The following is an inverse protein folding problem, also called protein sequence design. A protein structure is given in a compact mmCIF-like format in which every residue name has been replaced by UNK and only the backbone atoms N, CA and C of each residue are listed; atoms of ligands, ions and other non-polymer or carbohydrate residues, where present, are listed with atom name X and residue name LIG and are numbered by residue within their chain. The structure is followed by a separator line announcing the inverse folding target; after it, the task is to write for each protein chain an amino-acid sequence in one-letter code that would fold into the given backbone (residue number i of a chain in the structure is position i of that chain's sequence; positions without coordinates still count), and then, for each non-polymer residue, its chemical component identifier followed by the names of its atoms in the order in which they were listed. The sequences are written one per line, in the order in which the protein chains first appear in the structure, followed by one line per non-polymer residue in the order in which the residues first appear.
data_IF_833312342615
#
_entry.id   IF_833312342615
#
_cell.length_a   1.000
_cell.length_b   1.000
_cell.length_c   1.000
_cell.angle_alpha   90.00
_cell.angle_beta   90.00
_cell.angle_gamma   90.00
#
_symmetry.space_group_name_H-M   'P 1'
#
loop_
_entity.id
_entity.type
_entity.pdbx_description
1 polymer ?
#
# COMPACT_ATOMS: atom_id res chain seq x y z
N UNK A 1 -14.15 17.43 6.37
CA UNK A 1 -11.95 16.99 5.86
C UNK A 1 -12.40 16.23 7.07
N UNK A 2 -11.87 14.93 7.40
CA UNK A 2 -11.95 14.25 8.56
C UNK A 2 -10.19 14.59 9.07
N UNK A 3 -10.25 15.37 10.03
CA UNK A 3 -8.28 15.28 10.54
C UNK A 3 -7.90 14.06 11.31
N UNK A 4 -7.36 13.39 10.20
CA UNK A 4 -6.62 11.72 10.42
C UNK A 4 -5.41 12.81 11.53
N UNK A 5 -5.77 11.39 13.07
CA UNK A 5 -4.61 11.87 13.57
C UNK A 5 -3.22 11.66 13.08
N UNK A 6 -2.37 12.40 13.11
CA UNK A 6 -1.17 12.01 12.07
C UNK A 6 0.14 12.08 13.19
N UNK A 7 0.73 10.49 13.62
CA UNK A 7 1.98 10.31 14.44
C UNK A 7 3.02 10.76 13.78
N UNK A 8 3.79 11.89 15.05
CA UNK A 8 5.32 11.54 14.41
C UNK A 8 5.91 10.14 14.43
N UNK A 9 6.74 9.80 13.47
CA UNK A 9 7.60 8.65 13.94
C UNK A 9 9.23 9.26 13.62
N UNK A 10 10.14 9.20 14.07
CA UNK A 10 11.44 8.90 13.96
C UNK A 10 12.29 8.18 13.14
N UNK A 11 12.46 8.19 11.97
CA UNK A 11 13.76 7.46 11.24
C UNK A 11 14.74 7.30 10.94
N UNK A 12 15.62 6.26 10.89
CA UNK A 12 17.23 6.56 10.90
C UNK A 12 17.51 7.32 9.51
N UNK A 13 18.27 8.50 9.95
CA UNK A 13 18.92 9.70 8.83
C UNK A 13 18.63 8.73 7.11
N UNK A 14 20.00 7.94 7.53
CA UNK A 14 20.27 6.89 6.06
C UNK A 14 19.40 6.34 5.52
N UNK A 15 17.85 6.16 6.07
CA UNK A 15 16.53 5.71 5.24
C UNK A 15 15.99 6.75 5.12
N UNK A 16 16.20 7.81 5.52
CA UNK A 16 15.45 9.24 4.43
C UNK A 16 16.43 9.47 3.68
N UNK A 17 17.29 9.63 3.50
CA UNK A 17 18.69 10.25 2.14
C UNK A 17 18.27 8.71 1.35
N UNK A 18 17.91 7.99 1.28
CA UNK A 18 17.61 6.59 0.57
C UNK A 18 16.46 6.48 0.02
N UNK A 19 14.98 7.40 0.56
CA UNK A 19 13.89 7.78 0.54
C UNK A 19 13.83 8.57 -0.27
N UNK A 20 14.45 9.91 -0.11
CA UNK A 20 14.83 10.97 -0.55
C UNK A 20 15.16 10.74 -2.26
N UNK A 21 16.54 9.95 -2.32
CA UNK A 21 16.55 10.27 -3.86
C UNK A 21 16.16 9.16 -4.52
N UNK A 22 15.17 8.07 -4.00
CA UNK A 22 14.48 7.44 -4.46
C UNK A 22 13.66 8.10 -5.23
N UNK A 23 12.79 9.20 -4.57
CA UNK A 23 11.54 9.94 -4.85
C UNK A 23 11.81 11.06 -5.81
N UNK A 24 13.44 11.46 -5.82
CA UNK A 24 13.72 12.73 -6.93
C UNK A 24 13.67 11.95 -8.16
N UNK A 25 12.44 12.14 -8.65
CA UNK A 25 11.73 11.87 -9.76
C UNK A 25 10.57 11.25 -9.96
N UNK A 26 10.28 10.94 -9.13
CA UNK A 26 8.59 10.56 -9.03
C UNK A 26 7.70 11.80 -8.71
N UNK A 27 6.29 11.38 -8.97
CA UNK A 27 5.36 12.48 -8.82
C UNK A 27 5.32 12.62 -6.75
N UNK A 28 5.93 12.14 -6.21
CA UNK A 28 5.61 12.26 -4.70
C UNK A 28 6.21 13.74 -4.30
N UNK A 29 5.19 14.18 -3.05
CA UNK A 29 5.78 15.69 -2.63
C UNK A 29 6.30 15.59 -1.74
N UNK A 30 6.90 14.49 -0.65
CA UNK A 30 7.17 14.81 0.12
C UNK A 30 8.14 13.24 0.53
N UNK A 31 8.71 12.47 1.73
CA UNK A 31 9.26 11.34 1.88
C UNK A 31 8.04 10.62 2.81
N UNK A 32 7.47 12.19 3.30
CA UNK A 32 6.15 11.24 4.41
C UNK A 32 4.49 10.81 3.53
N UNK A 33 4.42 11.38 2.25
CA UNK A 33 3.75 10.87 1.09
C UNK A 33 3.53 9.53 0.98
N UNK A 34 5.05 9.32 0.62
CA UNK A 34 6.09 8.14 0.11
C UNK A 34 5.57 7.38 1.55
N UNK A 35 6.13 7.22 2.72
CA UNK A 35 5.93 6.51 3.68
C UNK A 35 4.55 5.78 3.79
N UNK A 36 3.72 7.50 4.06
CA UNK A 36 1.88 6.65 4.36
C UNK A 36 1.59 6.05 3.36
N UNK A 37 1.70 5.82 2.07
CA UNK A 37 0.99 5.24 1.03
C UNK A 37 1.94 4.12 0.84
N UNK A 38 3.21 3.95 1.31
CA UNK A 38 4.25 2.70 1.19
C UNK A 38 3.25 1.67 2.32
N UNK A 39 2.61 2.23 3.48
CA UNK A 39 2.17 1.82 4.82
C UNK A 39 0.48 0.91 4.47
N UNK A 40 0.18 2.23 3.98
CA UNK A 40 -1.16 1.66 3.38
C UNK A 40 -1.95 0.53 2.79
N UNK A 41 0.00 0.54 1.67
CA UNK A 41 -0.34 -0.40 1.01
C UNK A 41 0.23 -1.71 1.69
N UNK A 42 1.18 -2.01 2.69
CA UNK A 42 1.75 -2.63 3.61
C UNK A 42 0.23 -3.55 4.66
N UNK A 43 -0.30 -2.38 5.41
CA UNK A 43 -1.21 -2.55 5.98
C UNK A 43 -2.47 -2.38 5.59
N UNK A 44 -3.00 -2.82 4.25
CA UNK A 44 -4.25 -2.71 4.00
C UNK A 44 -5.39 -2.80 5.11
N UNK A 45 -6.32 -1.66 5.50
CA UNK A 45 -6.84 -1.38 6.39
C UNK A 45 -8.02 -2.61 6.34
N UNK A 46 -8.40 -3.17 5.35
CA UNK A 46 -9.01 -4.37 5.18
C UNK A 46 -8.36 -5.25 4.25
N UNK A 47 -8.00 -6.65 4.44
CA UNK A 47 -8.13 -7.87 3.64
C UNK A 47 -9.08 -7.61 2.57
N UNK A 48 -8.74 -7.10 1.07
CA UNK A 48 -9.45 -6.50 0.27
C UNK A 48 -9.66 -7.85 -0.66
N UNK A 49 -9.44 -9.28 -0.06
CA UNK A 49 -10.47 -10.17 -0.32
C UNK A 49 -10.71 -10.93 0.60
N UNK A 50 -11.83 -10.88 1.28
CA UNK A 50 -12.05 -12.16 2.34
C UNK A 50 -11.89 -13.69 1.86
N UNK A 51 -11.31 -14.68 2.61
CA UNK A 51 -11.22 -15.48 2.24
C UNK A 51 -12.64 -16.21 0.92
N UNK A 52 -14.19 -15.71 1.40
CA UNK A 52 -15.12 -15.94 0.49
C UNK A 52 -14.87 -15.07 -0.70
N UNK A 53 -14.32 -14.31 -0.65
CA UNK A 53 -14.11 -13.49 -2.14
C UNK A 53 -13.35 -14.02 -2.88
N UNK A 54 -12.51 -14.44 -2.66
CA UNK A 54 -11.08 -15.38 -2.96
C UNK A 54 -11.63 -16.51 -3.87
N UNK A 55 -12.80 -17.28 -3.39
CA UNK A 55 -13.59 -18.45 -3.69
C UNK A 55 -14.35 -18.08 -4.75
N UNK A 56 -14.85 -17.03 -4.56
CA UNK A 56 -16.17 -16.38 -5.96
C UNK A 56 -15.23 -16.38 -6.74
N UNK A 57 -14.03 -15.70 -6.83
CA UNK A 57 -13.01 -14.81 -8.39
C UNK A 57 -12.29 -16.64 -8.60
N UNK A 58 -12.03 -17.44 -7.44
CA UNK A 58 -11.87 -18.52 -8.59
C UNK A 58 -13.01 -19.25 -8.94
N UNK A 59 -14.16 -19.41 -8.46
CA UNK A 59 -15.12 -20.17 -9.08
C UNK A 59 -15.41 -19.50 -10.39
N UNK A 60 -15.59 -18.56 -10.33
CA UNK A 60 -15.76 -17.32 -11.36
C UNK A 60 -14.33 -17.46 -12.97
N UNK A 61 -13.09 -17.66 -12.32
CA UNK A 61 -12.13 -17.81 -13.30
C UNK A 61 -11.93 -19.17 -13.86
N UNK A 62 -12.50 -19.97 -12.97
CA UNK A 62 -13.00 -21.18 -13.33
C UNK A 62 -14.01 -21.64 -14.22
N UNK A 63 -15.14 -20.97 -14.41
CA UNK A 63 -15.97 -20.64 -15.18
C UNK A 63 -15.39 -20.17 -16.40
N UNK A 64 -14.58 -19.29 -16.36
CA UNK A 64 -14.17 -18.36 -17.34
C UNK A 64 -12.97 -19.24 -18.14
N UNK A 65 -12.64 -20.34 -17.93
CA UNK A 65 -11.62 -21.37 -18.01
C UNK A 65 -10.16 -20.82 -18.01
N UNK A 66 -9.99 -19.85 -17.11
CA UNK A 66 -8.42 -19.93 -16.98
C UNK A 66 -7.65 -20.35 -16.13
N UNK A 67 -8.57 -20.74 -15.56
CA UNK A 67 -7.88 -22.12 -13.96
C UNK A 67 -8.47 -23.32 -14.04
N UNK A 68 -7.97 -24.54 -14.44
CA UNK A 68 -8.66 -25.70 -14.25
C UNK A 68 -8.67 -26.40 -12.66
#
# INVERSE_FOLDING_TARGET
MASEDKVSIKIPRSLYDKIQEKIQGTSFSSVDVYVTTKLENEFPADPVYTKEEEELIKERLRKLGYIE
#
